data_IF_660681631053
#
_entry.id   IF_660681631053
#
_cell.length_a   1.000
_cell.length_b   1.000
_cell.length_c   1.000
_cell.angle_alpha   90.00
_cell.angle_beta   90.00
_cell.angle_gamma   90.00
#
_symmetry.space_group_name_H-M   'P 1'
#
loop_
_entity.id
_entity.type
_entity.pdbx_description
1 polymer ?
#
# COMPACT_ATOMS: atom_id res chain seq x y z
N UNK A 1 -12.57 -18.54 10.12
CA UNK A 1 -12.13 -17.81 8.72
C UNK A 1 -12.54 -16.15 8.61
N UNK A 2 -11.80 -15.71 8.08
CA UNK A 2 -11.75 -13.91 7.92
C UNK A 2 -12.49 -13.49 6.63
N UNK A 3 -13.26 -12.89 6.51
CA UNK A 3 -14.04 -12.75 5.31
C UNK A 3 -14.24 -11.43 4.75
N UNK A 4 -14.15 -10.84 4.09
CA UNK A 4 -14.54 -9.50 3.22
C UNK A 4 -15.11 -8.27 3.74
N UNK A 5 -16.46 -8.65 4.62
CA UNK A 5 -16.45 -8.30 5.68
C UNK A 5 -15.83 -7.65 7.02
N UNK A 6 -14.80 -8.36 7.34
CA UNK A 6 -13.93 -8.42 8.04
C UNK A 6 -12.89 -6.84 7.89
N UNK A 7 -12.62 -7.52 6.75
CA UNK A 7 -11.94 -6.18 5.91
C UNK A 7 -12.47 -5.03 5.40
N UNK A 8 -13.82 -4.60 5.60
CA UNK A 8 -14.51 -3.47 5.54
C UNK A 8 -14.55 -2.80 7.13
N UNK A 9 -14.94 -3.70 7.77
CA UNK A 9 -14.78 -3.06 9.20
C UNK A 9 -13.01 -2.70 9.90
N UNK A 10 -12.56 -3.01 9.07
CA UNK A 10 -11.16 -2.47 9.06
C UNK A 10 -10.81 -0.84 8.38
N UNK A 11 -11.30 -1.23 7.60
CA UNK A 11 -11.23 0.33 6.99
C UNK A 11 -12.01 1.34 7.64
N UNK A 12 -13.38 0.71 8.12
CA UNK A 12 -14.38 1.44 8.62
C UNK A 12 -14.27 1.89 10.01
N UNK A 13 -13.38 1.24 10.59
CA UNK A 13 -13.25 1.63 12.07
C UNK A 13 -11.66 2.54 12.17
N UNK A 14 -10.81 2.71 10.93
CA UNK A 14 -9.97 3.17 11.48
C UNK A 14 -9.91 4.56 10.43
N UNK A 15 -9.88 6.05 11.23
CA UNK A 15 -10.28 7.15 10.79
C UNK A 15 -9.37 7.91 11.48
N UNK A 16 -8.27 8.92 10.72
CA UNK A 16 -7.02 10.15 11.02
C UNK A 16 -5.89 8.94 11.61
N UNK A 17 -4.70 9.68 11.54
CA UNK A 17 -3.70 8.81 12.48
C UNK A 17 -3.80 9.08 13.49
N UNK A 18 -3.39 7.77 14.88
CA UNK A 18 -2.90 8.62 16.16
C UNK A 18 -1.86 8.10 16.18
N UNK A 19 -1.20 7.17 15.98
CA UNK A 19 -0.08 6.73 16.11
C UNK A 19 0.69 5.70 14.82
N UNK A 20 2.33 6.23 14.69
CA UNK A 20 3.12 5.79 13.59
C UNK A 20 3.71 4.68 14.26
N UNK A 21 3.80 3.51 13.39
CA UNK A 21 5.25 2.42 13.94
C UNK A 21 6.17 2.69 12.76
N UNK A 22 7.22 1.79 12.94
CA UNK A 22 7.85 1.10 11.98
C UNK A 22 8.56 -0.07 12.28
N UNK A 23 9.28 -0.83 11.17
CA UNK A 23 10.24 -2.32 11.50
C UNK A 23 11.44 -1.55 12.02
N UNK A 24 12.15 -2.19 12.87
CA UNK A 24 13.42 -1.35 13.59
C UNK A 24 14.49 -1.85 12.19
N UNK A 25 14.62 -2.56 11.12
CA UNK A 25 15.55 -2.37 10.37
C UNK A 25 15.26 -1.25 8.84
N UNK A 26 14.22 -0.53 9.14
CA UNK A 26 13.99 0.23 7.49
C UNK A 26 13.82 1.55 8.46
N UNK A 27 14.26 2.60 8.04
CA UNK A 27 14.17 4.25 8.72
C UNK A 27 13.44 5.09 7.75
N UNK A 28 13.32 4.34 6.42
CA UNK A 28 12.44 5.30 5.45
C UNK A 28 10.82 4.96 5.03
N UNK A 29 10.72 4.05 6.07
CA UNK A 29 9.09 3.62 5.81
C UNK A 29 8.63 3.86 7.61
N UNK A 30 7.11 4.61 7.88
CA UNK A 30 7.06 4.72 8.94
C UNK A 30 5.21 3.72 8.53
N UNK A 31 4.23 3.77 9.29
CA UNK A 31 3.24 3.17 9.08
C UNK A 31 2.04 3.27 10.23
N UNK A 32 0.46 4.00 9.75
CA UNK A 32 -0.07 3.98 10.48
C UNK A 32 -0.86 3.14 11.93
N UNK A 33 -1.65 2.96 12.71
CA UNK A 33 -2.17 2.31 13.54
C UNK A 33 -3.46 1.64 12.48
N UNK A 34 -3.64 2.05 11.71
CA UNK A 34 -5.12 1.57 10.74
C UNK A 34 -3.93 0.27 9.60
N UNK A 35 -2.71 0.99 9.08
CA UNK A 35 -1.83 -0.41 8.97
C UNK A 35 -1.74 -1.70 9.77
N UNK A 36 -1.40 -0.79 11.01
CA UNK A 36 -1.08 -2.19 12.14
C UNK A 36 -2.16 -2.75 12.64
N UNK A 37 -3.38 -2.34 12.26
CA UNK A 37 -4.35 -3.03 12.86
C UNK A 37 -4.73 -3.83 11.43
N UNK A 38 -4.58 -3.52 10.42
CA UNK A 38 -4.98 -4.49 9.17
C UNK A 38 -3.81 -5.52 8.84
N UNK A 39 -2.83 -5.37 9.72
CA UNK A 39 -1.87 -6.68 9.50
C UNK A 39 -2.47 -7.51 10.59
N UNK A 40 -2.77 -6.93 11.62
CA UNK A 40 -3.49 -8.22 12.93
C UNK A 40 -4.06 -8.60 12.73
N UNK A 41 -5.10 -8.07 12.48
CA UNK A 41 -6.82 -8.11 12.23
C UNK A 41 -6.88 -9.37 11.07
N UNK A 42 -5.18 -9.48 9.83
CA UNK A 42 -6.24 -10.32 8.72
C UNK A 42 -4.66 -11.03 8.82
N UNK A 43 -3.79 -11.26 9.96
CA UNK A 43 -2.33 -11.72 10.01
C UNK A 43 -1.64 -11.57 8.90
N UNK A 44 -1.95 -10.44 8.32
CA UNK A 44 -1.08 -9.98 6.64
C UNK A 44 0.34 -8.73 6.84
N UNK A 45 1.05 -9.55 8.08
CA UNK A 45 2.63 -8.72 8.05
C UNK A 45 3.42 -8.66 7.15
N UNK A 46 3.37 -9.55 5.89
CA UNK A 46 4.22 -9.44 4.70
C UNK A 46 4.00 -7.94 4.17
N UNK A 47 2.19 -7.69 4.20
CA UNK A 47 2.20 -6.54 2.90
C UNK A 47 3.25 -5.37 3.69
N UNK A 48 3.26 -5.12 4.97
CA UNK A 48 4.29 -4.08 5.14
C UNK A 48 5.76 -4.51 4.68
N UNK A 49 6.38 -5.65 5.02
CA UNK A 49 7.43 -6.04 4.93
C UNK A 49 8.17 -5.85 3.15
N UNK A 50 7.11 -6.54 2.08
CA UNK A 50 6.72 -5.41 0.87
C UNK A 50 6.86 -4.81 0.43
N UNK A 51 6.26 -3.42 0.76
CA UNK A 51 6.38 -2.31 0.63
C UNK A 51 7.89 -1.87 1.03
N UNK A 52 8.25 -2.21 2.24
CA UNK A 52 9.53 -2.08 2.53
C UNK A 52 10.71 -2.55 1.21
N UNK A 53 10.40 -3.64 1.04
CA UNK A 53 11.13 -4.20 -0.40
C UNK A 53 11.02 -2.93 -1.71
N UNK A 54 9.84 -2.94 -1.42
CA UNK A 54 9.77 -1.75 -2.37
C UNK A 54 10.45 -0.36 -2.38
N UNK A 55 10.29 0.02 -1.94
CA UNK A 55 11.18 1.79 -0.99
C UNK A 55 12.19 2.23 -1.98
N UNK A 56 13.38 0.71 -2.80
CA UNK A 56 14.09 1.43 -3.31
C UNK A 56 13.74 1.95 -5.09
N UNK A 57 12.74 1.52 -5.25
CA UNK A 57 12.20 1.70 -6.44
C UNK A 57 11.27 3.41 -6.34
N UNK A 58 10.50 3.09 -4.83
CA UNK A 58 10.22 4.29 -4.68
C UNK A 58 10.71 6.04 -4.58
N UNK A 59 12.28 5.73 -3.85
CA UNK A 59 12.58 6.25 -3.71
C UNK A 59 13.80 6.86 -4.76
N UNK A 60 13.88 5.99 -5.71
CA UNK A 60 14.49 6.37 -7.19
C UNK A 60 13.13 7.27 -7.81
N UNK A 61 12.11 7.39 -7.74
CA UNK A 61 11.07 7.85 -8.51
C UNK A 61 11.20 9.14 -7.60
N UNK A 62 10.84 9.42 -6.66
CA UNK A 62 10.75 10.67 -5.50
C UNK A 62 11.99 11.61 -6.33
N UNK A 63 13.53 10.76 -6.64
CA UNK A 63 14.56 11.62 -6.62
C UNK A 63 14.31 12.00 -7.90
N UNK A 64 13.55 11.43 -8.66
CA UNK A 64 13.65 11.64 -10.26
C UNK A 64 12.71 12.74 -10.82
N UNK A 65 11.06 12.56 -10.09
CA UNK A 65 10.36 13.37 -10.25
C UNK A 65 9.62 14.10 -9.25
N UNK A 66 9.98 14.00 -8.10
CA UNK A 66 9.58 14.68 -6.90
C UNK A 66 7.73 13.92 -6.20
N UNK A 67 7.65 12.82 -6.85
CA UNK A 67 6.27 12.22 -7.13
C UNK A 67 6.40 11.51 -4.92
N UNK A 68 5.33 12.54 -4.43
CA UNK A 68 5.25 12.27 -3.46
C UNK A 68 4.12 11.44 -2.89
N UNK A 69 3.22 11.49 -3.86
CA UNK A 69 1.64 10.23 -3.89
C UNK A 69 2.25 8.89 -4.52
N UNK A 70 1.82 7.93 -3.96
CA UNK A 70 1.53 6.67 -4.49
C UNK A 70 0.54 5.72 -3.98
N UNK A 71 0.38 5.31 -4.77
CA UNK A 71 -0.63 3.88 -4.45
C UNK A 71 -0.47 2.40 -4.37
N UNK A 72 -0.82 1.71 -3.50
CA UNK A 72 -0.16 0.48 -2.99
C UNK A 72 -1.51 -0.01 -3.38
N UNK A 73 -1.47 -1.17 -3.98
CA UNK A 73 -2.85 -1.97 -4.84
C UNK A 73 -2.45 -3.93 -4.62
N UNK A 74 -3.08 -4.37 -3.75
CA UNK A 74 -3.41 -5.90 -3.72
C UNK A 74 -4.64 -6.53 -4.36
N UNK A 75 -4.75 -6.80 -5.33
CA UNK A 75 -5.56 -7.41 -6.37
C UNK A 75 -5.72 -8.61 -6.39
N UNK A 76 -6.64 -9.51 -6.01
CA UNK A 76 -6.44 -10.83 -6.24
C UNK A 76 -7.99 -11.49 -6.78
N UNK A 77 -7.88 -12.99 -7.40
CA UNK A 77 -8.60 -13.41 -7.72
C UNK A 77 -9.49 -14.35 -6.53
N UNK A 78 -10.63 -15.27 -6.92
CA UNK A 78 -11.28 -16.36 -6.31
C UNK A 78 -10.39 -16.88 -6.16
N UNK A 79 -9.11 -17.80 -6.75
CA UNK A 79 -8.24 -18.97 -6.57
C UNK A 79 -7.01 -18.31 -5.94
N UNK A 80 -7.36 -17.19 -4.99
CA UNK A 80 -6.07 -16.41 -4.05
C UNK A 80 -5.05 -15.74 -5.02
N UNK A 81 -5.07 -15.51 -6.11
CA UNK A 81 -3.65 -15.36 -7.07
C UNK A 81 -3.98 -13.92 -7.39
N UNK A 82 -2.78 -13.33 -7.86
CA UNK A 82 -3.36 -12.14 -7.90
C UNK A 82 -1.67 -11.41 -8.44
N UNK A 83 -1.63 -9.83 -7.70
CA UNK A 83 -0.37 -8.76 -7.58
C UNK A 83 -0.46 -8.04 -6.68
N UNK A 84 0.54 -7.50 -6.10
CA UNK A 84 0.71 -6.24 -6.18
C UNK A 84 1.33 -4.99 -6.48
N UNK A 85 0.92 -4.35 -6.41
CA UNK A 85 1.67 -3.24 -7.69
C UNK A 85 1.52 -1.71 -6.90
N UNK A 86 2.53 -1.20 -6.91
CA UNK A 86 2.85 0.34 -6.34
C UNK A 86 2.87 1.54 -7.63
N UNK A 87 1.58 2.41 -8.06
CA UNK A 87 2.11 3.03 -8.67
C UNK A 87 1.68 4.30 -8.09
N UNK A 88 2.03 5.59 -9.37
CA UNK A 88 1.85 7.12 -8.60
C UNK A 88 1.00 7.65 -10.33
N UNK A 89 0.02 8.44 -10.03
CA UNK A 89 -0.75 9.11 -10.80
C UNK A 89 -0.24 11.04 -10.72
N UNK A 90 0.60 10.83 -11.85
CA UNK A 90 2.06 11.98 -12.10
C UNK A 90 1.82 12.20 -13.13
N UNK A 91 2.76 13.02 -13.67
CA UNK A 91 3.35 13.45 -14.96
C UNK A 91 4.53 12.12 -15.49
N UNK A 92 4.91 11.85 -16.03
CA UNK A 92 5.65 11.12 -17.63
C UNK A 92 6.61 12.12 -17.78
N UNK A 93 7.99 11.00 -17.96
CA UNK A 93 9.06 11.70 -19.01
C UNK A 93 8.75 12.71 -19.79
N UNK A 94 7.44 12.85 -20.69
CA UNK A 94 6.97 13.45 -21.75
C UNK A 94 6.40 14.88 -21.29
N UNK A 95 6.24 14.87 -19.90
CA UNK A 95 5.71 15.83 -19.33
C UNK A 95 3.83 15.90 -19.15
N UNK A 96 3.46 14.39 -19.67
CA UNK A 96 2.05 14.04 -20.13
C UNK A 96 1.42 13.82 -18.50
N UNK A 97 0.54 14.39 -18.12
CA UNK A 97 -0.28 14.16 -16.62
C UNK A 97 -0.66 11.92 -17.26
N UNK A 98 -0.37 11.12 -16.42
CA UNK A 98 -1.05 10.04 -16.73
C UNK A 98 -1.54 9.47 -14.58
N UNK A 99 -2.82 9.08 -15.07
CA UNK A 99 -3.04 8.50 -14.04
C UNK A 99 -2.96 6.81 -13.48
N UNK A 100 -1.68 6.34 -14.20
CA UNK A 100 -0.98 5.20 -13.52
C UNK A 100 -0.14 5.19 -14.32
N UNK A 101 0.96 5.61 -13.74
CA UNK A 101 2.45 4.99 -13.58
C UNK A 101 3.14 3.83 -13.34
N UNK A 102 2.71 2.81 -13.34
CA UNK A 102 3.72 1.27 -12.41
C UNK A 102 5.11 1.89 -12.26
N UNK A 103 5.32 1.66 -11.21
CA UNK A 103 6.66 1.90 -10.39
C UNK A 103 7.39 0.51 -10.15
N UNK A 104 6.26 -0.11 -9.44
CA UNK A 104 6.65 -1.75 -9.57
C UNK A 104 5.47 -2.75 -9.44
N UNK A 105 5.10 -3.73 -10.02
CA UNK A 105 4.48 -4.69 -10.02
C UNK A 105 4.81 -6.15 -9.92
N UNK A 106 4.02 -6.68 -8.76
CA UNK A 106 4.50 -8.21 -8.63
C UNK A 106 3.57 -9.18 -8.72
N UNK A 107 3.45 -10.04 -9.50
CA UNK A 107 2.71 -11.33 -9.27
C UNK A 107 2.78 -12.17 -8.04
N UNK A 108 2.21 -12.09 -7.62
CA UNK A 108 2.03 -13.68 -5.88
C UNK A 108 1.00 -14.71 -6.55
N UNK A 109 1.67 -15.49 -6.02
CA UNK A 109 0.56 -16.81 -6.60
C UNK A 109 -0.34 -17.33 -5.47
N UNK A 110 0.15 -17.09 -4.02
CA UNK A 110 -0.56 -16.75 -3.24
C UNK A 110 -0.57 -15.72 -2.21
N UNK A 111 -2.40 -15.11 -2.08
CA UNK A 111 -2.92 -14.00 -1.24
C UNK A 111 -3.07 -14.70 -0.15
N UNK A 112 -3.11 -14.72 0.98
CA UNK A 112 -3.75 -15.24 2.35
C UNK A 112 -4.67 -13.85 2.88
N UNK A 113 -5.21 -13.14 1.73
CA UNK A 113 -6.49 -12.12 2.06
C UNK A 113 -7.54 -12.90 1.91
N UNK A 114 -8.60 -12.33 2.08
CA UNK A 114 -10.31 -12.57 1.99
C UNK A 114 -10.65 -12.29 0.37
N UNK A 115 -11.34 -12.39 -0.21
CA UNK A 115 -12.24 -12.30 -1.24
C UNK A 115 -13.38 -11.62 -1.17
N UNK A 116 -14.17 -10.67 -2.01
CA UNK A 116 -15.31 -10.01 -2.09
C UNK A 116 -15.91 -11.32 -3.14
N UNK A 117 -17.06 -12.06 -2.83
CA UNK A 117 -17.65 -12.73 -3.73
C UNK A 117 -18.55 -12.32 -4.72
N UNK A 118 -18.81 -11.33 -4.49
CA UNK A 118 -19.76 -10.41 -5.54
C UNK A 118 -18.83 -9.89 -6.93
N UNK A 119 -17.52 -10.05 -6.35
CA UNK A 119 -16.65 -9.65 -7.41
C UNK A 119 -15.93 -10.79 -8.06
N UNK A 120 -15.48 -10.42 -9.47
CA UNK A 120 -14.60 -11.24 -10.16
C UNK A 120 -12.80 -10.98 -9.43
N UNK A 121 -12.65 -9.82 -9.40
CA UNK A 121 -11.19 -9.35 -8.63
C UNK A 121 -11.42 -8.70 -7.49
N UNK A 122 -11.10 -8.67 -6.30
CA UNK A 122 -10.98 -8.29 -5.17
C UNK A 122 -9.67 -6.78 -4.80
N UNK A 123 -9.82 -6.00 -4.70
CA UNK A 123 -9.07 -4.68 -4.48
C UNK A 123 -9.13 -4.48 -3.19
N UNK A 124 -7.72 -4.10 -2.49
CA UNK A 124 -7.18 -3.66 -1.70
C UNK A 124 -6.23 -2.42 -1.83
N UNK A 125 -6.45 -0.77 -1.12
CA UNK A 125 -5.42 0.08 -1.58
C UNK A 125 -5.48 0.51 -0.10
N UNK A 126 -3.71 1.12 -0.36
CA UNK A 126 -3.48 1.72 0.55
C UNK A 126 -2.38 2.80 0.43
N UNK A 127 -2.32 3.80 0.77
CA UNK A 127 -1.67 5.09 0.00
C UNK A 127 -0.24 5.50 0.86
N UNK A 128 0.80 5.72 0.33
CA UNK A 128 2.16 6.29 0.53
C UNK A 128 2.65 7.05 0.21
N UNK A 129 2.67 7.72 1.39
CA UNK A 129 3.09 9.51 0.90
C UNK A 129 4.06 9.96 2.20
N UNK A 130 5.42 10.97 0.92
CA UNK A 130 5.82 11.62 1.58
C UNK A 130 5.92 11.74 3.03
N UNK A 131 6.35 11.80 4.30
CA UNK A 131 6.78 12.66 5.64
C UNK A 131 7.25 13.83 6.03
N UNK A 132 8.53 13.00 5.13
CA UNK A 132 9.86 13.95 5.29
C UNK A 132 10.73 13.59 3.82
N UNK A 133 10.85 15.13 3.71
CA UNK A 133 11.58 15.26 2.40
C UNK A 133 13.23 15.35 2.56
N UNK A 134 13.90 15.76 3.87
CA UNK A 134 14.86 15.64 4.01
C UNK A 134 15.57 14.29 4.61
N UNK A 135 14.18 13.63 5.14
CA UNK A 135 14.70 11.99 5.57
C UNK A 135 14.53 10.88 4.82
N UNK A 136 14.13 11.56 3.57
CA UNK A 136 13.00 10.83 2.63
C UNK A 136 12.21 9.59 3.23
N UNK A 137 11.47 10.00 4.52
CA UNK A 137 10.63 9.29 4.53
C UNK A 137 8.87 9.04 4.44
N UNK A 138 8.81 8.07 4.13
CA UNK A 138 7.48 8.03 3.94
C UNK A 138 6.29 7.30 5.00
N UNK A 139 4.85 7.74 4.71
CA UNK A 139 4.16 6.49 5.84
C UNK A 139 3.32 6.13 4.81
N UNK A 140 3.11 4.80 5.39
CA UNK A 140 2.09 4.31 4.96
C UNK A 140 0.55 4.08 5.51
N UNK A 141 -0.34 4.53 5.35
CA UNK A 141 -1.96 4.84 5.37
C UNK A 141 -2.97 3.85 4.70
N UNK A 142 -4.28 3.58 5.86
CA UNK A 142 -5.46 3.41 4.83
C UNK A 142 -5.96 4.19 4.29
N UNK A 143 -6.76 4.20 3.01
CA UNK A 143 -7.56 5.53 2.64
C UNK A 143 -8.17 6.15 3.17
N UNK A 144 -8.63 5.91 4.57
CA UNK A 144 -9.72 6.41 5.69
C UNK A 144 -8.90 6.94 6.73
N UNK A 145 -7.60 7.06 6.46
CA UNK A 145 -6.87 7.62 7.12
C UNK A 145 -6.24 9.02 6.81
N UNK A 146 -6.38 9.11 5.53
CA UNK A 146 -5.81 10.37 4.45
C UNK A 146 -6.04 11.24 5.03
#
# INVERSE_FOLDING_TARGET
>A
MLSYLDVLDIYNRNHGTTQYFKRPYNGNLLYTDGIMDFQKSLEAFWIVDNVISYMPKILERFRKYESTYYTIEIVLNKEYSGYMEVYAEDYNDNSDFDEHITIIKQEIPFIDLPYNEEEELTSYKMYLRILSYEKEQFVLLLPTED
#
